data_IF_178788533750
#
_entry.id   IF_178788533750
#
_cell.length_a   1.000
_cell.length_b   1.000
_cell.length_c   1.000
_cell.angle_alpha   90.00
_cell.angle_beta   90.00
_cell.angle_gamma   90.00
#
_symmetry.space_group_name_H-M   'P 1'
#
loop_
_entity.id
_entity.type
_entity.pdbx_description
1 polymer ?
#
# COMPACT_ATOMS: atom_id res chain seq x y z
N UNK A 1 -27.73 25.63 -17.73
CA UNK A 1 -26.37 25.49 -18.95
C UNK A 1 -26.51 25.02 -19.83
N UNK A 2 -26.71 25.44 -21.03
CA UNK A 2 -26.78 24.97 -22.36
C UNK A 2 -25.36 24.52 -23.10
N UNK A 3 -25.54 23.59 -23.45
CA UNK A 3 -23.89 22.56 -24.24
C UNK A 3 -24.38 22.31 -25.62
N UNK A 4 -23.70 22.50 -26.24
CA UNK A 4 -23.62 22.05 -27.80
C UNK A 4 -23.32 20.55 -28.09
N UNK A 5 -24.42 19.69 -28.53
CA UNK A 5 -23.94 18.44 -28.56
C UNK A 5 -23.09 18.36 -29.96
N UNK A 6 -21.71 17.45 -30.10
CA UNK A 6 -21.25 17.69 -31.54
C UNK A 6 -21.37 15.69 -31.56
N UNK A 7 -21.76 15.59 -33.78
CA UNK A 7 -21.45 14.43 -33.21
C UNK A 7 -20.16 13.39 -33.59
N UNK A 8 -20.03 12.47 -33.98
CA UNK A 8 -18.49 11.63 -33.84
C UNK A 8 -17.55 12.39 -35.29
N UNK A 9 -18.50 12.58 -36.39
CA UNK A 9 -17.75 13.82 -36.87
C UNK A 9 -17.10 15.02 -37.11
N UNK A 10 -17.62 15.31 -35.96
CA UNK A 10 -17.74 16.85 -35.15
C UNK A 10 -18.42 17.71 -35.27
N UNK A 11 -19.89 17.47 -36.24
CA UNK A 11 -20.83 18.57 -36.66
C UNK A 11 -21.71 18.77 -35.26
N UNK A 12 -21.81 19.85 -35.23
CA UNK A 12 -23.20 20.73 -33.95
C UNK A 12 -24.84 19.98 -34.39
N UNK A 13 -25.22 19.01 -33.75
CA UNK A 13 -26.65 18.91 -34.19
C UNK A 13 -27.26 19.35 -32.91
N UNK A 14 -26.85 19.66 -31.99
CA UNK A 14 -27.85 20.27 -31.02
C UNK A 14 -27.75 20.89 -29.61
N UNK A 15 -28.63 21.29 -29.02
CA UNK A 15 -27.85 22.10 -27.72
C UNK A 15 -28.88 21.64 -26.43
N UNK A 16 -28.46 21.07 -25.77
CA UNK A 16 -29.02 20.57 -24.45
C UNK A 16 -28.69 21.29 -23.10
N UNK A 17 -29.85 21.38 -22.54
CA UNK A 17 -29.96 22.00 -21.38
C UNK A 17 -30.06 20.83 -20.29
N UNK A 18 -29.01 21.83 -19.59
CA UNK A 18 -28.28 20.75 -18.53
C UNK A 18 -28.81 21.64 -16.74
N UNK A 19 -29.00 20.78 -15.98
CA UNK A 19 -29.00 21.05 -14.92
C UNK A 19 -28.80 22.05 -13.85
N UNK A 20 -28.46 23.45 -13.62
CA UNK A 20 -27.54 24.21 -13.19
C UNK A 20 -27.15 23.85 -11.58
N UNK A 21 -27.85 22.79 -10.61
CA UNK A 21 -27.49 22.82 -9.56
C UNK A 21 -26.47 21.90 -9.75
N UNK A 22 -25.79 21.12 -10.57
CA UNK A 22 -25.20 20.12 -10.80
C UNK A 22 -23.64 20.63 -11.48
N UNK A 23 -23.86 21.31 -12.28
CA UNK A 23 -23.10 21.92 -12.95
C UNK A 23 -22.72 23.57 -12.78
N UNK A 24 -23.73 24.18 -12.08
CA UNK A 24 -23.33 25.47 -11.86
C UNK A 24 -22.91 25.63 -10.26
N UNK A 25 -22.24 25.09 -9.57
CA UNK A 25 -22.05 24.68 -8.33
C UNK A 25 -20.48 25.56 -7.99
N UNK A 26 -20.54 26.59 -7.42
CA UNK A 26 -18.98 27.65 -7.03
C UNK A 26 -18.06 26.12 -6.83
N UNK A 27 -16.65 25.66 -7.79
CA UNK A 27 -15.99 24.63 -7.81
C UNK A 27 -15.15 25.11 -6.32
N UNK A 28 -15.41 24.44 -5.22
CA UNK A 28 -14.08 24.63 -4.29
C UNK A 28 -12.81 23.45 -4.30
N UNK A 29 -11.99 24.12 -4.68
CA UNK A 29 -10.63 23.30 -4.88
C UNK A 29 -10.23 22.21 -4.19
N UNK A 30 -10.45 22.81 -2.68
CA UNK A 30 -10.01 21.85 -1.65
C UNK A 30 -10.51 20.24 -1.18
N UNK A 31 -11.99 20.14 -1.59
CA UNK A 31 -12.86 19.30 -1.78
C UNK A 31 -12.23 18.49 -2.54
N UNK A 32 -12.13 18.99 -3.88
CA UNK A 32 -11.71 18.28 -5.19
C UNK A 32 -11.05 17.69 -4.93
N UNK A 33 -9.65 18.32 -4.61
CA UNK A 33 -8.01 17.39 -4.15
C UNK A 33 -8.35 16.53 -3.30
N UNK A 34 -9.01 16.46 -2.31
CA UNK A 34 -9.03 15.98 -1.35
C UNK A 34 -9.84 14.79 -1.51
N UNK A 35 -11.31 14.78 -2.32
CA UNK A 35 -11.44 13.72 -3.14
C UNK A 35 -10.49 12.68 -3.84
N UNK A 36 -9.62 13.49 -4.96
CA UNK A 36 -8.71 12.97 -5.91
C UNK A 36 -7.50 12.02 -5.18
N UNK A 37 -7.36 12.55 -3.87
CA UNK A 37 -6.36 11.63 -3.15
C UNK A 37 -6.76 10.36 -2.62
N UNK A 38 -8.09 10.56 -2.21
CA UNK A 38 -8.72 9.48 -1.62
C UNK A 38 -9.13 8.43 -2.68
N UNK A 39 -9.30 9.02 -3.98
CA UNK A 39 -9.75 7.92 -5.21
C UNK A 39 -8.05 7.26 -5.15
N UNK A 40 -6.99 7.90 -5.22
CA UNK A 40 -5.96 7.47 -5.78
C UNK A 40 -5.10 6.64 -4.75
N UNK A 41 -5.96 6.69 -3.18
CA UNK A 41 -5.45 6.21 -2.18
C UNK A 41 -5.60 4.94 -2.38
N UNK A 42 -7.75 4.59 -2.69
CA UNK A 42 -8.36 3.82 -2.45
C UNK A 42 -7.37 2.62 -3.82
N UNK A 43 -6.86 3.06 -5.18
CA UNK A 43 -5.96 2.45 -6.02
C UNK A 43 -5.58 1.96 -5.50
N UNK A 44 -4.83 2.12 -4.48
CA UNK A 44 -3.24 1.11 -4.13
C UNK A 44 -3.60 -0.60 -3.38
N UNK A 45 -2.90 -1.53 -3.74
CA UNK A 45 -3.71 -3.08 -3.53
C UNK A 45 -2.62 -2.78 -2.14
N UNK A 46 -2.36 -2.51 -2.48
CA UNK A 46 -0.95 -2.55 -0.76
C UNK A 46 -0.81 -4.05 -0.83
N UNK A 47 -0.28 -4.64 -1.75
CA UNK A 47 0.65 -6.17 -1.74
C UNK A 47 1.85 -6.21 -1.44
N UNK A 48 2.23 -5.49 -0.52
CA UNK A 48 3.80 -5.70 0.01
C UNK A 48 3.79 -6.22 1.16
N UNK A 49 4.75 -7.02 1.94
CA UNK A 49 4.83 -7.75 2.82
C UNK A 49 6.03 -8.63 2.68
N UNK A 50 6.60 -7.35 4.01
CA UNK A 50 8.16 -8.49 4.03
C UNK A 50 7.93 -9.33 5.35
N UNK A 51 8.64 -10.74 5.38
CA UNK A 51 8.16 -11.46 6.18
C UNK A 51 9.27 -10.55 7.70
N UNK A 52 8.12 -11.13 8.39
CA UNK A 52 8.73 -10.80 10.16
C UNK A 52 9.70 -12.21 11.08
N UNK A 53 10.27 -11.52 12.00
CA UNK A 53 11.39 -12.28 12.13
C UNK A 53 10.76 -13.92 13.34
N UNK A 54 9.40 -14.20 12.97
CA UNK A 54 8.90 -14.78 12.97
C UNK A 54 8.68 -16.36 12.58
N UNK A 55 8.10 -15.48 11.14
CA UNK A 55 7.87 -16.03 9.46
C UNK A 55 8.79 -16.27 8.71
N UNK A 56 10.02 -16.14 8.96
CA UNK A 56 11.18 -16.77 8.22
C UNK A 56 11.33 -17.85 8.98
N UNK A 57 11.68 -18.99 7.82
CA UNK A 57 11.80 -20.60 8.61
C UNK A 57 13.47 -20.83 8.84
N UNK A 58 13.42 -21.35 10.13
CA UNK A 58 15.17 -22.05 10.71
C UNK A 58 15.16 -20.97 11.98
N UNK A 59 15.07 -21.22 13.07
CA UNK A 59 15.87 -20.73 13.96
C UNK A 59 14.93 -21.07 15.72
N UNK A 60 15.19 -19.83 16.80
CA UNK A 60 14.60 -20.42 17.76
C UNK A 60 15.01 -21.18 19.11
N UNK A 61 15.86 -21.62 18.95
CA UNK A 61 17.01 -22.22 19.72
C UNK A 61 17.96 -21.36 20.39
N UNK A 62 18.67 -21.23 21.43
CA UNK A 62 19.51 -20.22 21.88
C UNK A 62 20.90 -21.53 21.25
N UNK A 63 21.49 -20.70 20.55
CA UNK A 63 22.94 -21.41 19.96
C UNK A 63 24.04 -21.83 20.84
N UNK A 64 24.26 -21.23 22.07
CA UNK A 64 25.51 -21.83 23.33
C UNK A 64 24.36 -21.23 24.60
N UNK A 65 25.21 -21.67 25.55
CA UNK A 65 24.68 -21.29 26.67
C UNK A 65 25.07 -19.66 26.73
N UNK A 66 24.22 -19.07 28.02
CA UNK A 66 24.19 -17.81 28.24
C UNK A 66 25.81 -17.38 28.64
N UNK A 67 26.56 -18.66 29.66
CA UNK A 67 27.99 -18.13 30.40
C UNK A 67 28.78 -18.90 29.77
N UNK A 68 29.91 -18.81 29.74
CA UNK A 68 31.05 -19.79 29.80
C UNK A 68 31.57 -20.28 28.47
N UNK A 69 31.19 -19.27 27.59
CA UNK A 69 31.35 -19.82 26.25
C UNK A 69 32.66 -18.69 25.34
N UNK A 70 32.66 -17.34 26.13
CA UNK A 70 33.80 -16.05 25.70
C UNK A 70 33.23 -15.93 24.69
N UNK A 71 32.30 -15.92 23.49
CA UNK A 71 31.46 -15.33 22.68
C UNK A 71 30.31 -14.36 22.84
N UNK A 72 29.79 -13.21 22.14
CA UNK A 72 29.04 -12.81 22.29
C UNK A 72 27.37 -13.36 22.49
N UNK A 73 26.12 -12.35 23.66
CA UNK A 73 25.26 -13.20 23.85
C UNK A 73 24.77 -12.91 23.13
N UNK A 74 23.81 -14.26 22.82
CA UNK A 74 22.93 -14.50 21.30
C UNK A 74 21.47 -15.03 21.91
N UNK A 75 20.47 -14.41 21.80
CA UNK A 75 19.17 -14.48 22.13
C UNK A 75 18.20 -15.99 21.54
N UNK A 76 18.43 -16.17 20.21
CA UNK A 76 18.39 -17.80 19.85
C UNK A 76 19.31 -18.10 18.19
N UNK A 77 19.35 -19.00 17.49
CA UNK A 77 19.62 -20.10 16.69
C UNK A 77 19.12 -19.24 15.33
N UNK A 78 19.03 -18.03 15.23
CA UNK A 78 19.39 -17.06 14.55
C UNK A 78 19.78 -16.68 13.48
N UNK A 79 19.42 -17.46 11.98
CA UNK A 79 19.76 -16.76 10.71
C UNK A 79 19.15 -15.13 10.99
N UNK A 80 18.05 -15.00 11.35
CA UNK A 80 17.15 -13.78 11.70
C UNK A 80 17.78 -12.82 12.83
N UNK A 81 18.65 -13.14 13.72
CA UNK A 81 19.89 -11.75 13.91
C UNK A 81 20.19 -11.36 13.32
N UNK A 82 20.36 -10.19 12.97
CA UNK A 82 21.29 -9.06 12.34
C UNK A 82 22.75 -9.68 12.42
N UNK A 83 23.05 -10.68 13.18
CA UNK A 83 24.56 -10.78 13.64
C UNK A 83 25.44 -11.83 12.85
N UNK A 84 24.27 -12.61 12.28
CA UNK A 84 25.17 -13.64 11.16
C UNK A 84 23.40 -14.05 10.20
N UNK A 85 23.95 -13.28 9.27
CA UNK A 85 23.79 -13.10 7.81
C UNK A 85 21.97 -13.53 7.27
N UNK A 86 21.00 -13.23 7.83
CA UNK A 86 19.51 -13.40 7.15
C UNK A 86 18.94 -12.03 7.43
N UNK A 87 18.65 -12.03 6.23
CA UNK A 87 17.95 -10.75 5.98
C UNK A 87 15.91 -10.96 6.18
N UNK A 88 16.08 -10.03 7.74
CA UNK A 88 14.94 -9.66 8.41
C UNK A 88 14.89 -8.43 8.52
N UNK A 89 13.43 -7.83 8.50
CA UNK A 89 13.55 -6.24 8.37
C UNK A 89 12.06 -6.20 9.53
N UNK A 90 13.00 -5.29 10.73
CA UNK A 90 12.21 -4.92 11.68
C UNK A 90 11.38 -3.48 11.75
N UNK A 91 10.86 -2.75 10.69
CA UNK A 91 10.44 -1.73 10.51
C UNK A 91 9.55 -1.65 8.91
N UNK A 92 9.19 -3.46 8.19
CA UNK A 92 8.57 -2.95 7.46
C UNK A 92 6.95 -2.89 7.22
N UNK A 93 6.45 -1.78 6.34
CA UNK A 93 5.13 -1.55 6.31
C UNK A 93 4.40 -2.78 5.89
N UNK A 94 3.45 -3.75 6.33
CA UNK A 94 2.81 -4.42 6.42
C UNK A 94 1.43 -3.76 5.86
N UNK A 95 1.43 -4.10 4.39
CA UNK A 95 -0.31 -3.67 4.18
C UNK A 95 -0.93 -4.66 4.10
N UNK A 96 -2.01 -4.51 4.95
CA UNK A 96 -3.11 -5.50 4.91
C UNK A 96 -3.86 -5.88 4.11
N UNK A 97 -3.51 -6.59 3.24
CA UNK A 97 -4.42 -7.01 2.24
C UNK A 97 -4.69 -8.37 2.43
N UNK A 98 -5.89 -9.23 1.80
CA UNK A 98 -5.69 -10.49 1.87
C UNK A 98 -4.57 -11.20 0.86
N UNK A 99 -3.74 -11.81 1.76
CA UNK A 99 -2.81 -12.62 1.29
C UNK A 99 -2.95 -13.17 -0.04
N UNK A 100 -2.90 -13.14 -1.14
CA UNK A 100 -3.21 -14.09 -2.71
C UNK A 100 -2.84 -15.26 -2.11
N UNK A 101 -3.06 -15.89 -2.67
CA UNK A 101 -2.75 -17.57 -2.13
C UNK A 101 -1.76 -18.01 -3.26
N UNK A 102 -0.82 -17.53 -3.03
CA UNK A 102 0.27 -18.38 -4.30
C UNK A 102 0.66 -19.79 -4.02
N UNK A 103 -0.29 -20.57 -5.54
CA UNK A 103 -0.02 -21.47 -6.26
C UNK A 103 0.73 -21.65 -6.83
#
# INVERSE_FOLDING_TARGET
MQVSVKNQKGELLDSIDLNDAVFNVPMNKSLVHQAMVIYQGNKRHGTHDTKTRAEVSGGGRKPWTQKHTGRARQGAQDLHSGVMAASFSVHTLVATGPRCPSG
#
